data_IF_427833490031
#
_entry.id   IF_427833490031
#
_cell.length_a   1.000
_cell.length_b   1.000
_cell.length_c   1.000
_cell.angle_alpha   90.00
_cell.angle_beta   90.00
_cell.angle_gamma   90.00
#
_symmetry.space_group_name_H-M   'P 1'
#
loop_
_entity.id
_entity.type
_entity.pdbx_description
1 polymer ?
#
# COMPACT_ATOMS: atom_id res chain seq x y z
N UNK A 1 25.89 -87.76 11.91
CA UNK A 1 26.59 -86.75 11.93
C UNK A 1 26.03 -86.00 13.06
N UNK A 2 25.87 -86.01 14.31
CA UNK A 2 27.69 -85.76 15.78
C UNK A 2 28.19 -84.24 15.40
N UNK A 3 27.51 -83.34 16.26
CA UNK A 3 28.25 -83.09 17.53
C UNK A 3 30.01 -82.49 17.81
N UNK A 4 29.52 -81.68 18.13
CA UNK A 4 30.77 -80.95 19.47
C UNK A 4 31.12 -79.73 18.57
N UNK A 5 31.67 -78.68 19.04
CA UNK A 5 31.53 -77.84 20.28
C UNK A 5 32.85 -77.26 20.64
N UNK A 6 33.25 -75.68 21.15
CA UNK A 6 34.23 -75.06 22.01
C UNK A 6 35.53 -74.95 21.39
N UNK A 7 36.15 -73.83 20.84
CA UNK A 7 36.82 -72.96 22.17
C UNK A 7 37.37 -71.87 21.74
N UNK A 8 36.97 -70.80 22.37
CA UNK A 8 37.14 -69.77 22.99
C UNK A 8 38.68 -68.62 23.22
N UNK A 9 37.87 -67.39 23.26
CA UNK A 9 39.26 -65.96 23.47
C UNK A 9 39.02 -65.40 22.19
N UNK A 10 39.01 -63.81 22.24
CA UNK A 10 39.51 -62.68 23.32
C UNK A 10 38.53 -61.63 22.74
N UNK A 11 38.19 -61.31 23.51
CA UNK A 11 37.88 -59.70 24.42
C UNK A 11 38.45 -58.87 23.60
N UNK A 12 37.83 -57.98 23.44
CA UNK A 12 37.54 -56.36 22.49
C UNK A 12 37.06 -56.20 22.54
N UNK A 13 36.21 -55.56 23.56
CA UNK A 13 35.07 -54.22 22.95
C UNK A 13 36.29 -53.00 23.28
N UNK A 14 36.28 -51.96 22.85
CA UNK A 14 36.39 -50.78 23.49
C UNK A 14 35.00 -50.12 22.97
N UNK A 15 33.96 -49.63 23.32
CA UNK A 15 34.36 -48.77 24.59
C UNK A 15 34.90 -47.62 24.20
N UNK A 16 34.32 -46.80 23.32
CA UNK A 16 33.97 -45.51 22.93
C UNK A 16 32.55 -45.06 23.13
N UNK A 17 32.24 -44.84 24.43
CA UNK A 17 31.13 -44.39 24.00
C UNK A 17 31.43 -42.75 23.42
N UNK A 18 30.47 -42.27 22.41
CA UNK A 18 30.69 -41.19 21.24
C UNK A 18 30.66 -39.72 22.56
N UNK A 19 31.94 -39.08 22.95
CA UNK A 19 31.87 -38.51 23.69
C UNK A 19 30.79 -37.18 24.40
N UNK A 20 30.95 -37.03 25.67
CA UNK A 20 29.90 -36.41 25.81
C UNK A 20 29.82 -35.01 25.89
N UNK A 21 30.63 -34.73 24.86
CA UNK A 21 31.30 -32.96 24.17
C UNK A 21 31.12 -32.85 23.18
N UNK A 22 31.22 -31.53 22.62
CA UNK A 22 30.86 -30.88 21.57
C UNK A 22 31.95 -31.44 20.58
N UNK A 23 32.14 -31.57 18.75
CA UNK A 23 32.70 -32.11 18.67
C UNK A 23 33.95 -30.62 18.13
N UNK A 24 35.55 -31.27 18.02
CA UNK A 24 35.91 -30.31 17.24
C UNK A 24 35.95 -29.10 16.21
N UNK A 25 35.41 -28.10 16.12
CA UNK A 25 34.68 -27.19 15.17
C UNK A 25 33.46 -27.15 15.02
N UNK A 26 32.57 -28.16 16.24
CA UNK A 26 30.76 -28.31 15.73
C UNK A 26 30.24 -26.81 16.19
N UNK A 27 30.86 -26.23 17.22
CA UNK A 27 30.20 -25.07 17.54
C UNK A 27 30.28 -23.97 16.08
N UNK A 28 31.09 -23.86 15.65
CA UNK A 28 31.41 -23.16 14.54
C UNK A 28 30.08 -23.20 13.51
N UNK A 29 30.04 -24.81 13.31
CA UNK A 29 29.58 -25.15 12.38
C UNK A 29 28.28 -24.61 12.32
N UNK A 30 27.57 -24.95 13.81
CA UNK A 30 26.48 -25.00 14.31
C UNK A 30 26.06 -23.30 14.45
N UNK A 31 26.59 -22.37 14.70
CA UNK A 31 26.81 -20.54 14.46
C UNK A 31 26.37 -20.75 12.70
N UNK A 32 27.25 -20.72 11.73
CA UNK A 32 27.20 -20.74 10.55
C UNK A 32 25.97 -21.22 10.17
N UNK A 33 25.13 -22.36 10.51
CA UNK A 33 24.21 -22.93 10.28
C UNK A 33 23.13 -22.24 10.72
N UNK A 34 23.23 -21.51 12.02
CA UNK A 34 22.12 -20.84 12.42
C UNK A 34 21.90 -18.99 11.75
N UNK A 35 22.94 -18.73 11.33
CA UNK A 35 23.28 -17.57 10.65
C UNK A 35 22.53 -17.51 9.17
N UNK A 36 22.96 -18.78 8.28
CA UNK A 36 22.67 -19.13 7.03
C UNK A 36 21.02 -19.45 6.79
N UNK A 37 20.69 -20.01 8.08
CA UNK A 37 18.86 -20.08 8.14
C UNK A 37 17.92 -18.75 8.44
N UNK A 38 18.92 -18.10 8.94
CA UNK A 38 18.12 -16.47 9.43
C UNK A 38 18.13 -15.66 8.65
N UNK A 39 19.37 -15.64 7.24
CA UNK A 39 19.64 -14.51 6.92
C UNK A 39 18.78 -13.80 5.95
N UNK A 40 17.81 -15.35 5.16
CA UNK A 40 16.64 -14.65 4.23
C UNK A 40 15.27 -14.53 5.27
N UNK A 41 15.04 -14.49 6.12
CA UNK A 41 14.06 -14.22 7.47
C UNK A 41 14.32 -12.72 7.65
N UNK A 42 15.44 -12.29 8.30
CA UNK A 42 15.43 -11.07 8.67
C UNK A 42 15.61 -10.05 7.45
N UNK A 43 16.55 -10.39 6.03
CA UNK A 43 16.61 -9.34 4.96
C UNK A 43 14.70 -9.18 4.09
N UNK A 44 14.29 -10.20 4.70
CA UNK A 44 12.92 -10.26 3.98
C UNK A 44 12.25 -9.03 5.16
N UNK A 45 12.27 -9.48 6.67
CA UNK A 45 11.82 -8.89 7.01
C UNK A 45 12.38 -6.55 7.01
N UNK A 46 13.37 -6.48 7.23
CA UNK A 46 14.50 -5.70 6.95
C UNK A 46 13.84 -5.02 5.68
N UNK A 47 13.56 -5.78 4.32
CA UNK A 47 12.74 -5.35 3.35
C UNK A 47 11.66 -4.48 3.56
N UNK A 48 10.51 -5.58 3.92
CA UNK A 48 9.38 -5.06 4.70
C UNK A 48 9.23 -3.91 5.16
N UNK A 49 10.05 -3.32 6.14
CA UNK A 49 10.25 -2.08 6.75
C UNK A 49 10.34 -1.17 5.93
N UNK A 50 11.59 -1.38 5.33
CA UNK A 50 11.78 -0.16 4.34
C UNK A 50 10.90 -0.06 2.86
N UNK A 51 9.93 -1.09 2.65
CA UNK A 51 9.09 -0.76 1.82
C UNK A 51 7.38 0.01 2.42
N UNK A 52 7.33 -0.21 3.74
CA UNK A 52 6.34 0.43 4.61
C UNK A 52 6.75 1.63 4.82
N UNK A 53 7.74 2.11 5.29
CA UNK A 53 8.80 3.40 4.77
C UNK A 53 8.57 4.33 3.37
N UNK A 54 8.75 3.43 2.66
CA UNK A 54 8.51 4.64 1.55
C UNK A 54 7.35 4.39 1.02
N UNK A 55 5.83 3.92 1.78
CA UNK A 55 4.91 4.00 1.71
C UNK A 55 4.25 4.77 1.68
N UNK A 56 4.99 5.34 3.04
CA UNK A 56 4.64 6.44 4.18
C UNK A 56 4.74 7.78 3.67
N UNK A 57 6.44 7.71 2.86
CA UNK A 57 6.70 8.96 2.54
C UNK A 57 5.74 9.01 1.39
N UNK A 58 5.59 8.02 0.35
CA UNK A 58 4.27 8.39 -0.97
C UNK A 58 3.07 9.00 -0.91
N UNK A 59 2.67 8.59 0.92
CA UNK A 59 0.94 8.54 1.54
C UNK A 59 1.09 10.08 1.88
N UNK A 60 2.68 10.69 2.42
CA UNK A 60 2.54 12.10 2.87
C UNK A 60 2.65 12.90 1.96
N UNK A 61 3.50 12.35 0.87
CA UNK A 61 3.84 13.18 -0.58
C UNK A 61 2.52 13.55 -1.04
N UNK A 62 1.32 12.31 -0.80
CA UNK A 62 0.56 12.66 -1.76
C UNK A 62 -0.89 13.63 -1.46
N UNK A 63 -1.24 13.33 0.18
CA UNK A 63 -1.57 14.40 1.26
C UNK A 63 -1.08 16.01 1.22
N UNK A 64 0.34 16.03 1.10
CA UNK A 64 0.46 17.61 0.96
C UNK A 64 0.18 18.13 -0.14
N UNK A 65 0.68 17.51 -1.69
CA UNK A 65 0.15 17.82 -2.68
C UNK A 65 -1.95 17.80 -3.29
N UNK A 66 -2.73 17.29 -2.24
CA UNK A 66 -4.05 17.31 -2.25
C UNK A 66 -4.43 18.76 -1.21
N UNK A 67 -3.65 18.71 -0.31
CA UNK A 67 -3.93 20.46 0.49
C UNK A 67 -3.52 21.55 -0.63
N UNK A 68 -2.19 21.28 -1.06
CA UNK A 68 -2.12 22.53 -1.86
C UNK A 68 -2.66 22.81 -2.60
N UNK A 69 -3.14 21.70 -3.90
CA UNK A 69 -4.41 21.99 -4.70
C UNK A 69 -5.82 22.30 -4.43
N UNK A 70 -6.54 22.08 -3.06
CA UNK A 70 -7.21 22.42 -2.32
C UNK A 70 -7.49 23.93 -2.27
N UNK A 71 -6.20 24.11 -1.17
CA UNK A 71 -5.91 25.95 -1.13
C UNK A 71 -5.71 26.83 -2.16
N UNK A 72 -4.88 25.96 -3.05
CA UNK A 72 -4.65 27.03 -4.77
C UNK A 72 -6.00 26.89 -5.43
N UNK A 73 -7.18 26.25 -5.06
CA UNK A 73 -8.29 25.99 -5.77
C UNK A 73 -8.93 27.38 -6.25
N UNK A 74 -8.91 27.84 -7.27
CA UNK A 74 -9.64 29.13 -7.73
C UNK A 74 -10.85 29.46 -7.59
N UNK A 75 -11.55 29.72 -7.22
CA UNK A 75 -13.36 30.58 -7.44
C UNK A 75 -13.73 30.36 -9.14
N UNK A 76 -14.86 29.25 -9.30
CA UNK A 76 -14.92 29.04 -10.65
C UNK A 76 -16.61 29.37 -10.50
N UNK A 77 -16.78 30.83 -11.47
CA UNK A 77 -18.04 30.77 -11.32
C UNK A 77 -18.78 30.32 -12.52
N UNK A 78 -20.32 29.76 -12.14
CA UNK A 78 -21.12 29.08 -13.73
C UNK A 78 -21.61 30.07 -14.05
N UNK A 79 -20.95 30.18 -15.53
CA UNK A 79 -21.56 30.98 -15.91
C UNK A 79 -22.69 30.29 -16.78
N UNK A 80 -22.97 29.38 -16.79
CA UNK A 80 -24.44 28.59 -16.92
C UNK A 80 -25.52 29.41 -16.67
N UNK A 81 -25.19 29.51 -15.50
CA UNK A 81 -26.41 30.79 -14.42
C UNK A 81 -26.68 31.94 -15.41
N UNK A 82 -25.97 32.78 -16.04
CA UNK A 82 -26.34 33.44 -16.60
C UNK A 82 -26.98 33.03 -17.88
N UNK A 83 -26.69 31.99 -18.58
CA UNK A 83 -26.78 31.91 -20.16
C UNK A 83 -28.70 31.11 -19.43
N UNK A 84 -29.05 30.53 -18.69
CA UNK A 84 -30.18 30.67 -17.88
C UNK A 84 -31.79 31.31 -17.98
N UNK A 85 -30.53 32.33 -17.57
CA UNK A 85 -31.56 33.63 -17.52
C UNK A 85 -31.62 34.31 -18.64
N UNK A 86 -30.50 34.70 -19.33
CA UNK A 86 -30.75 35.47 -21.04
C UNK A 86 -31.43 34.52 -21.84
N UNK A 87 -31.77 32.68 -21.91
CA UNK A 87 -32.75 32.23 -22.31
C UNK A 87 -34.04 33.23 -21.73
N UNK A 88 -34.49 32.96 -21.00
CA UNK A 88 -35.74 33.86 -20.69
C UNK A 88 -35.90 35.35 -21.19
N UNK A 89 -34.86 35.74 -21.39
CA UNK A 89 -35.05 37.29 -22.12
C UNK A 89 -34.99 37.43 -23.55
N UNK A 90 -34.46 36.38 -23.99
CA UNK A 90 -34.39 35.94 -25.76
C UNK A 90 -36.11 35.54 -25.95
N UNK A 91 -36.63 34.31 -25.19
CA UNK A 91 -38.07 34.17 -25.01
C UNK A 91 -39.05 35.15 -25.10
N UNK A 92 -38.59 35.77 -24.30
CA UNK A 92 -39.81 37.36 -23.55
C UNK A 92 -39.71 38.33 -25.15
N UNK A 93 -38.31 38.50 -25.39
CA UNK A 93 -37.66 39.34 -27.04
C UNK A 93 -38.69 38.82 -28.19
N UNK A 94 -38.99 37.27 -27.70
CA UNK A 94 -39.49 36.90 -29.37
C UNK A 94 -41.45 36.51 -29.39
N UNK A 95 -41.48 36.80 -27.61
CA UNK A 95 -43.19 37.37 -28.04
C UNK A 95 -43.40 38.75 -28.15
N UNK A 96 -42.38 40.28 -28.34
CA UNK A 96 -42.68 41.68 -28.36
C UNK A 96 -42.95 41.19 -30.00
N UNK A 97 -42.07 40.23 -30.81
CA UNK A 97 -41.82 40.69 -32.37
C UNK A 97 -42.80 40.13 -33.34
N UNK A 98 -43.61 41.38 -33.77
CA UNK A 98 -44.64 40.88 -34.76
C UNK A 98 -44.32 40.86 -36.32
N UNK A 99 -43.28 41.35 -36.96
CA UNK A 99 -43.08 40.57 -38.33
C UNK A 99 -42.36 39.15 -38.54
N UNK A 100 -42.84 39.02 -39.05
CA UNK A 100 -42.74 37.29 -39.29
C UNK A 100 -41.08 36.55 -39.88
N UNK A 101 -40.02 37.68 -40.53
CA UNK A 101 -39.44 37.74 -40.69
C UNK A 101 -38.51 37.83 -39.37
N UNK A 102 -38.52 38.78 -38.67
CA UNK A 102 -37.37 38.69 -37.59
C UNK A 102 -38.09 37.94 -36.55
N UNK A 103 -39.40 36.91 -36.25
CA UNK A 103 -39.42 36.05 -35.37
C UNK A 103 -38.59 35.07 -35.88
N UNK A 104 -39.03 34.34 -36.91
CA UNK A 104 -37.75 33.65 -37.81
C UNK A 104 -36.30 33.85 -37.52
N UNK A 105 -35.75 35.01 -37.52
CA UNK A 105 -34.55 34.88 -37.37
C UNK A 105 -33.84 34.95 -35.73
N UNK A 106 -34.69 35.59 -35.11
CA UNK A 106 -34.91 35.34 -33.75
C UNK A 106 -34.72 34.28 -32.62
N UNK A 107 -36.27 33.31 -33.30
CA UNK A 107 -35.62 32.11 -33.30
C UNK A 107 -34.92 30.79 -33.35
N UNK A 108 -34.22 30.97 -34.79
CA UNK A 108 -32.82 30.32 -34.71
C UNK A 108 -32.12 30.84 -33.94
N UNK A 109 -31.70 32.22 -33.35
CA UNK A 109 -30.56 32.54 -32.49
C UNK A 109 -31.39 31.71 -30.99
N UNK A 110 -31.90 31.70 -30.94
CA UNK A 110 -32.67 31.49 -29.59
C UNK A 110 -32.88 29.81 -29.61
N UNK A 111 -32.65 29.20 -30.75
CA UNK A 111 -32.27 27.56 -30.50
C UNK A 111 -30.90 27.60 -30.33
N UNK A 112 -29.93 28.09 -31.30
CA UNK A 112 -28.59 27.63 -31.03
C UNK A 112 -28.30 27.75 -30.00
N UNK A 113 -28.58 28.88 -29.22
CA UNK A 113 -28.38 29.30 -27.54
C UNK A 113 -28.83 28.60 -26.86
N UNK A 114 -29.92 27.83 -27.20
CA UNK A 114 -30.67 26.59 -26.38
C UNK A 114 -29.43 25.00 -26.46
N UNK A 115 -29.39 25.28 -27.69
CA UNK A 115 -28.33 23.74 -27.91
C UNK A 115 -27.04 24.29 -26.75
N UNK A 116 -26.22 25.02 -27.07
CA UNK A 116 -25.07 25.47 -26.55
C UNK A 116 -25.41 25.44 -24.85
N UNK A 117 -26.28 25.96 -24.24
CA UNK A 117 -27.20 26.18 -22.96
C UNK A 117 -26.90 24.58 -22.57
N UNK A 118 -27.77 23.79 -23.52
CA UNK A 118 -27.99 21.70 -23.07
C UNK A 118 -27.14 21.75 -23.32
N UNK A 119 -25.55 21.76 -24.26
CA UNK A 119 -24.70 21.41 -24.41
C UNK A 119 -23.41 21.74 -23.34
N UNK A 120 -23.46 22.56 -22.80
CA UNK A 120 -22.85 23.30 -20.93
C UNK A 120 -23.60 22.32 -19.86
N UNK A 121 -24.94 22.24 -19.73
CA UNK A 121 -25.28 21.32 -18.65
C UNK A 121 -25.04 19.97 -18.63
N UNK A 122 -25.10 19.55 -19.77
CA UNK A 122 -24.07 17.58 -19.72
C UNK A 122 -22.84 18.05 -19.50
N UNK A 123 -22.16 18.72 -19.86
CA UNK A 123 -20.67 18.80 -19.22
C UNK A 123 -20.41 19.13 -18.21
N UNK A 124 -21.34 20.23 -17.64
CA UNK A 124 -21.31 20.55 -16.67
C UNK A 124 -21.61 19.55 -15.44
N UNK A 125 -22.36 18.64 -16.10
CA UNK A 125 -22.72 17.37 -15.19
C UNK A 125 -21.75 16.21 -14.64
N UNK A 126 -21.08 16.45 -15.87
CA UNK A 126 -20.07 15.24 -16.47
C UNK A 126 -18.85 15.95 -15.14
N UNK A 127 -18.62 17.23 -15.68
CA UNK A 127 -17.54 17.60 -14.61
C UNK A 127 -17.75 17.36 -13.05
N UNK A 128 -18.67 18.03 -13.16
CA UNK A 128 -18.95 17.98 -11.32
C UNK A 128 -19.08 16.05 -10.78
N UNK A 129 -19.54 15.21 -11.64
CA UNK A 129 -19.53 13.95 -11.34
C UNK A 129 -17.84 13.67 -11.18
N UNK A 130 -17.01 13.87 -12.01
CA UNK A 130 -15.80 13.88 -12.19
C UNK A 130 -15.15 14.03 -10.85
N UNK A 131 -15.39 15.34 -10.51
CA UNK A 131 -14.90 15.94 -9.60
C UNK A 131 -14.73 15.49 -8.03
N UNK A 132 -16.35 14.85 -7.88
CA UNK A 132 -16.91 14.42 -7.02
C UNK A 132 -15.92 13.03 -6.51
N UNK A 133 -15.66 11.93 -7.89
CA UNK A 133 -15.00 10.65 -8.10
C UNK A 133 -14.02 11.53 -7.43
N UNK A 134 -13.02 12.08 -8.14
CA UNK A 134 -11.90 12.47 -7.45
C UNK A 134 -12.16 12.86 -5.99
N UNK A 135 -12.27 14.07 -5.39
CA UNK A 135 -12.66 14.13 -4.47
C UNK A 135 -12.48 12.71 -3.27
N UNK A 136 -13.06 12.31 -3.86
CA UNK A 136 -14.03 10.76 -3.05
C UNK A 136 -12.30 9.91 -3.03
N UNK A 137 -11.44 9.85 -4.08
CA UNK A 137 -10.64 9.12 -4.12
C UNK A 137 -8.83 9.55 -4.18
N UNK A 138 -8.54 11.45 -3.97
CA UNK A 138 -8.15 11.72 -4.19
C UNK A 138 -7.51 12.78 -3.03
N UNK A 139 -8.93 13.20 -2.74
CA UNK A 139 -9.41 14.38 -1.62
C UNK A 139 -8.64 14.19 -0.57
N UNK A 140 -8.65 15.13 0.17
CA UNK A 140 -7.31 15.42 1.11
C UNK A 140 -7.86 14.72 2.42
N UNK A 141 -9.23 14.50 2.72
CA UNK A 141 -9.70 13.38 3.50
C UNK A 141 -9.23 11.98 3.24
N UNK A 142 -9.23 11.35 2.11
CA UNK A 142 -8.86 10.26 1.39
C UNK A 142 -7.60 9.75 1.56
N UNK A 143 -6.89 11.07 1.51
CA UNK A 143 -4.74 10.72 1.33
C UNK A 143 -4.73 10.82 2.71
N UNK A 144 -5.36 11.31 3.69
CA UNK A 144 -5.45 11.28 5.44
C UNK A 144 -5.43 10.28 5.64
N UNK A 145 -6.33 9.31 5.37
CA UNK A 145 -6.62 8.17 5.77
C UNK A 145 -5.71 6.99 5.21
N UNK A 146 -5.38 7.51 3.79
CA UNK A 146 -3.90 6.73 3.15
C UNK A 146 -2.89 6.86 4.37
N UNK A 147 -2.87 7.79 4.46
CA UNK A 147 -1.65 8.27 5.25
C UNK A 147 -1.48 7.37 7.06
N UNK A 148 -2.46 7.37 7.31
CA UNK A 148 -2.97 6.59 8.82
C UNK A 148 -2.55 5.58 8.84
N UNK A 149 -3.06 4.81 7.56
CA UNK A 149 -2.88 3.45 7.46
C UNK A 149 -1.31 2.91 7.18
N UNK A 150 -0.64 3.84 6.42
CA UNK A 150 0.18 3.69 5.71
C UNK A 150 1.34 3.77 7.40
N UNK A 151 1.12 4.28 8.31
CA UNK A 151 1.63 4.66 9.33
C UNK A 151 1.38 3.46 10.28
N UNK A 152 0.41 3.02 10.17
CA UNK A 152 -0.24 1.50 10.91
C UNK A 152 0.84 0.14 10.17
N UNK A 153 0.61 0.69 9.13
CA UNK A 153 1.67 -0.36 8.40
C UNK A 153 2.79 -0.44 8.76
N UNK A 154 4.03 0.68 8.88
CA UNK A 154 5.24 0.80 9.28
C UNK A 154 5.17 0.56 10.71
N UNK A 155 4.72 0.40 11.81
CA UNK A 155 4.51 -0.02 12.98
C UNK A 155 4.25 -1.62 13.29
N UNK A 156 3.37 -2.46 12.01
CA UNK A 156 3.10 -3.90 11.95
C UNK A 156 4.29 -4.43 11.26
N UNK A 157 5.32 -3.82 10.71
CA UNK A 157 6.61 -4.12 9.83
C UNK A 157 7.11 -3.85 10.72
N UNK A 158 7.44 -3.17 12.03
CA UNK A 158 8.53 -2.93 12.45
C UNK A 158 8.23 -4.08 13.90
N UNK A 159 6.92 -4.00 14.43
CA UNK A 159 6.82 -5.42 15.27
C UNK A 159 7.02 -6.49 14.49
N UNK A 160 7.17 -7.13 13.42
CA UNK A 160 7.05 -7.86 12.34
C UNK A 160 8.80 -8.44 12.40
N UNK A 161 9.60 -7.35 12.13
CA UNK A 161 11.34 -7.81 12.55
C UNK A 161 11.41 -7.80 14.07
N UNK A 162 11.10 -7.37 14.77
CA UNK A 162 11.31 -7.56 16.25
C UNK A 162 10.90 -8.86 16.22
N UNK A 163 10.15 -9.62 16.19
CA UNK A 163 9.44 -10.88 16.73
C UNK A 163 10.56 -11.67 15.54
N UNK A 164 10.94 -11.61 14.24
CA UNK A 164 12.27 -12.23 14.17
C UNK A 164 13.75 -11.84 14.71
N UNK A 165 13.84 -10.84 14.69
CA UNK A 165 15.06 -10.91 15.83
C UNK A 165 15.05 -11.39 17.11
N UNK A 166 13.83 -11.19 17.53
CA UNK A 166 13.94 -12.07 18.82
C UNK A 166 13.97 -13.48 18.70
N UNK A 167 13.18 -14.22 17.52
CA UNK A 167 13.41 -15.79 17.35
C UNK A 167 14.99 -15.89 17.32
N UNK A 168 15.58 -14.70 16.16
CA UNK A 168 17.02 -15.31 16.07
C UNK A 168 17.71 -15.34 17.54
N UNK A 169 17.76 -14.51 18.46
CA UNK A 169 18.24 -14.40 19.74
C UNK A 169 18.38 -15.71 20.54
N UNK A 170 16.60 -15.80 20.62
CA UNK A 170 16.38 -17.05 21.55
C UNK A 170 17.19 -18.17 20.75
N UNK A 171 17.37 -18.64 19.36
CA UNK A 171 18.22 -19.51 18.93
C UNK A 171 19.69 -19.21 19.29
N UNK A 172 20.49 -18.41 18.99
CA UNK A 172 21.35 -18.02 19.94
C UNK A 172 22.02 -18.27 21.19
N UNK A 173 20.53 -18.41 21.71
CA UNK A 173 20.66 -18.25 23.39
C UNK A 173 20.60 -19.74 23.56
N UNK A 174 19.79 -20.40 22.60
CA UNK A 174 19.71 -21.97 22.72
C UNK A 174 20.86 -22.99 22.22
N UNK A 175 21.74 -22.70 21.74
CA UNK A 175 23.23 -22.84 21.28
C UNK A 175 23.88 -22.39 22.19
N UNK A 176 24.43 -21.10 23.20
CA UNK A 176 25.13 -20.95 24.23
C UNK A 176 24.51 -21.97 25.39
N UNK A 177 23.28 -22.50 25.62
CA UNK A 177 22.98 -23.00 26.64
C UNK A 177 23.40 -24.58 25.81
N UNK A 178 23.18 -25.16 24.90
CA UNK A 178 23.80 -26.27 24.32
C UNK A 178 25.54 -26.55 24.45
N UNK A 179 26.38 -25.51 24.13
CA UNK A 179 27.72 -25.46 24.32
C UNK A 179 28.13 -25.59 26.00
N UNK A 180 27.33 -24.83 26.79
CA UNK A 180 27.97 -24.90 27.95
C UNK A 180 27.19 -25.96 29.13
N UNK A 181 26.58 -26.99 28.14
CA UNK A 181 26.28 -28.72 28.77
C UNK A 181 26.91 -29.47 28.11
N UNK A 182 27.70 -29.29 26.80
CA UNK A 182 28.24 -30.19 26.26
C UNK A 182 30.06 -29.54 26.00
N UNK A 183 29.84 -28.65 27.37
CA UNK A 183 31.61 -28.60 27.42
C UNK A 183 31.96 -29.41 28.66
#
# INVERSE_FOLDING_TARGET
MAQQDERSGEAGAPGSDPGEGLGPGEREQLVYALENRFADHLEAAASAVREAERQLAEAQEDLRRAVEQESARPYRSDSLVFMREAMNEEVDGLHRKTNPKKVRAAYRFLLDRAVELAAGEVAGFHDDQAAERRGREHGVQACQEAEKRAVAAVEEARRMQERVRNAEALARQGLTVLADKLE
#
